data_IF_479726556452
#
_entry.id   IF_479726556452
#
_cell.length_a   1.000
_cell.length_b   1.000
_cell.length_c   1.000
_cell.angle_alpha   90.00
_cell.angle_beta   90.00
_cell.angle_gamma   90.00
#
_symmetry.space_group_name_H-M   'P 1'
#
loop_
_entity.id
_entity.type
_entity.pdbx_description
1 polymer ?
#
# COMPACT_ATOMS: atom_id res chain seq x y z
N UNK A 1 8.65 16.25 -41.19
CA UNK A 1 7.58 16.85 -40.72
C UNK A 1 7.59 15.67 -39.03
N UNK A 2 7.52 16.14 -37.86
CA UNK A 2 7.57 15.68 -36.54
C UNK A 2 6.02 15.72 -36.11
N UNK A 3 5.36 13.89 -36.18
CA UNK A 3 3.53 14.55 -36.50
C UNK A 3 3.91 14.10 -34.51
N UNK A 4 2.19 14.74 -34.18
CA UNK A 4 1.76 14.55 -32.72
C UNK A 4 1.05 12.83 -32.50
N UNK A 5 1.35 12.52 -31.53
CA UNK A 5 0.42 11.22 -31.16
C UNK A 5 -0.35 11.36 -30.24
N UNK A 6 -1.54 11.24 -30.22
CA UNK A 6 -2.29 11.02 -29.42
C UNK A 6 -2.86 9.66 -28.73
N UNK A 7 -2.11 9.24 -27.57
CA UNK A 7 -2.24 8.28 -26.83
C UNK A 7 -3.79 8.14 -25.84
N UNK A 8 -4.51 6.95 -26.01
CA UNK A 8 -5.26 6.57 -24.72
C UNK A 8 -4.90 5.44 -23.61
N UNK A 9 -4.62 6.14 -22.27
CA UNK A 9 -3.48 5.48 -21.65
C UNK A 9 -4.44 5.03 -20.63
N UNK A 10 -4.43 3.54 -19.55
CA UNK A 10 -5.31 3.29 -18.76
C UNK A 10 -3.97 2.64 -17.55
N UNK A 11 -4.60 2.65 -16.28
CA UNK A 11 -3.69 2.37 -14.77
C UNK A 11 -4.31 0.96 -15.02
N UNK A 12 -3.13 0.26 -15.06
CA UNK A 12 -3.46 -1.54 -14.59
C UNK A 12 -4.23 -1.78 -14.06
N UNK A 13 -5.38 -2.25 -13.26
CA UNK A 13 -6.57 -2.57 -12.71
C UNK A 13 -7.53 -1.20 -12.48
N UNK A 14 -7.60 -0.31 -13.16
CA UNK A 14 -8.17 1.01 -13.31
C UNK A 14 -9.03 1.01 -13.54
N UNK A 15 -10.52 1.67 -13.61
CA UNK A 15 -11.98 1.88 -14.29
C UNK A 15 -11.74 2.33 -15.42
N UNK A 16 -12.34 1.75 -16.06
CA UNK A 16 -12.44 2.17 -17.75
C UNK A 16 -12.94 3.85 -18.00
N UNK A 17 -13.57 4.20 -17.34
CA UNK A 17 -13.96 5.35 -16.98
C UNK A 17 -12.70 6.23 -16.70
N UNK A 18 -11.57 5.97 -16.18
CA UNK A 18 -10.56 6.49 -15.87
C UNK A 18 -9.36 6.73 -16.70
N UNK A 19 -9.88 6.32 -17.99
CA UNK A 19 -9.02 6.71 -19.32
C UNK A 19 -8.88 7.99 -19.45
N UNK A 20 -7.51 8.24 -19.77
CA UNK A 20 -6.77 9.58 -19.90
C UNK A 20 -6.02 9.58 -21.14
N UNK A 21 -6.36 10.58 -21.92
CA UNK A 21 -5.31 11.02 -23.45
C UNK A 21 -4.30 11.97 -23.35
N UNK A 22 -2.85 11.35 -23.68
CA UNK A 22 -1.68 11.83 -24.11
C UNK A 22 -1.23 12.35 -24.98
N UNK A 23 -0.73 13.74 -25.33
CA UNK A 23 -0.81 14.24 -26.53
C UNK A 23 1.39 14.08 -26.62
N UNK A 24 1.67 13.50 -27.80
CA UNK A 24 3.52 13.29 -27.44
C UNK A 24 3.89 13.47 -28.79
N UNK A 25 4.98 14.08 -29.15
CA UNK A 25 5.70 13.91 -30.19
C UNK A 25 6.15 12.34 -30.64
N UNK A 26 6.11 12.26 -32.04
CA UNK A 26 6.22 10.40 -32.69
C UNK A 26 8.30 10.49 -32.55
N UNK A 27 8.96 11.68 -32.82
CA UNK A 27 10.00 11.28 -32.17
C UNK A 27 10.48 11.76 -30.68
N UNK A 28 9.80 11.39 -29.92
CA UNK A 28 10.05 11.24 -28.62
C UNK A 28 10.25 9.95 -27.99
N UNK A 29 10.69 9.72 -27.35
CA UNK A 29 11.00 8.24 -26.51
C UNK A 29 9.87 7.84 -25.48
N UNK A 30 10.19 6.19 -25.69
CA UNK A 30 9.15 5.57 -24.71
C UNK A 30 9.02 6.48 -23.10
N UNK A 31 10.84 6.66 -22.69
CA UNK A 31 10.98 7.20 -21.71
C UNK A 31 10.18 8.87 -21.54
N UNK A 32 10.15 10.05 -22.09
CA UNK A 32 9.43 10.85 -22.70
C UNK A 32 8.13 10.53 -22.22
N UNK A 33 7.63 9.28 -23.11
CA UNK A 33 5.83 9.03 -22.92
C UNK A 33 6.16 8.67 -21.13
N UNK A 34 6.75 7.98 -20.62
CA UNK A 34 6.70 7.90 -19.08
C UNK A 34 6.26 9.28 -18.65
N UNK A 35 7.15 9.96 -18.77
CA UNK A 35 7.22 11.45 -18.09
C UNK A 35 5.44 12.30 -18.24
N UNK A 36 5.52 12.15 -19.61
CA UNK A 36 4.32 12.50 -20.30
C UNK A 36 2.82 12.16 -19.20
N UNK A 37 2.99 10.93 -19.25
CA UNK A 37 1.88 9.91 -18.79
C UNK A 37 1.70 10.20 -16.66
N UNK A 38 2.92 10.29 -16.11
CA UNK A 38 3.02 10.64 -14.50
C UNK A 38 2.67 11.97 -14.71
N UNK A 39 3.15 13.44 -16.07
CA UNK A 39 2.69 14.69 -15.74
C UNK A 39 1.23 14.72 -15.93
N UNK A 40 0.47 13.46 -16.89
CA UNK A 40 -0.77 13.96 -17.04
C UNK A 40 -1.86 13.53 -15.82
N UNK A 41 -1.33 12.73 -14.87
CA UNK A 41 -2.03 11.84 -13.77
C UNK A 41 -0.88 12.02 -12.61
N UNK A 42 -0.91 13.31 -12.32
CA UNK A 42 -0.11 13.57 -11.18
C UNK A 42 -0.16 12.95 -9.91
N UNK A 43 -1.36 12.66 -9.23
CA UNK A 43 -2.27 12.20 -7.96
C UNK A 43 -1.72 10.94 -7.49
N UNK A 44 -2.23 10.41 -9.47
CA UNK A 44 -2.17 9.04 -9.28
C UNK A 44 -0.74 8.42 -9.00
N UNK A 45 0.61 9.41 -9.17
CA UNK A 45 1.62 8.83 -9.72
C UNK A 45 2.92 9.71 -8.94
N UNK A 46 2.24 10.31 -7.50
CA UNK A 46 2.79 11.38 -7.16
C UNK A 46 4.12 10.63 -6.65
N UNK A 47 4.44 9.58 -5.84
CA UNK A 47 5.20 8.91 -5.20
C UNK A 47 5.78 7.62 -6.04
N UNK A 48 5.51 7.88 -7.47
CA UNK A 48 6.30 6.69 -8.54
C UNK A 48 7.31 7.69 -9.09
N UNK A 49 8.47 7.22 -9.35
CA UNK A 49 9.36 7.83 -10.66
C UNK A 49 9.02 7.36 -11.79
N UNK A 50 9.17 8.15 -12.82
CA UNK A 50 8.65 8.12 -13.89
C UNK A 50 8.99 6.80 -15.04
N UNK A 51 10.52 6.75 -14.37
CA UNK A 51 11.42 5.55 -14.97
C UNK A 51 10.69 4.02 -14.60
N UNK A 52 10.23 4.14 -13.53
CA UNK A 52 9.96 2.88 -13.04
C UNK A 52 8.57 2.65 -13.67
N UNK A 53 7.75 3.04 -14.01
CA UNK A 53 6.44 2.48 -14.71
C UNK A 53 6.70 1.97 -16.06
N UNK A 54 6.43 0.92 -16.32
CA UNK A 54 6.02 -0.45 -16.98
C UNK A 54 5.04 0.30 -17.98
N UNK A 55 5.18 0.11 -19.20
CA UNK A 55 4.20 0.56 -20.55
C UNK A 55 3.88 -0.31 -21.48
N UNK A 56 2.85 -0.90 -21.43
CA UNK A 56 2.70 -1.90 -22.26
C UNK A 56 1.72 -1.46 -23.90
N UNK A 57 1.94 -1.59 -25.18
CA UNK A 57 1.38 -0.96 -26.21
C UNK A 57 0.14 -2.35 -26.01
N UNK A 58 -0.88 -1.74 -26.05
CA UNK A 58 -2.40 -2.52 -26.68
C UNK A 58 -3.04 -2.09 -27.73
N UNK A 59 -4.15 -2.50 -28.25
CA UNK A 59 -4.86 -2.04 -29.42
C UNK A 59 -6.13 -2.76 -28.98
N UNK A 60 -7.06 -2.20 -27.87
CA UNK A 60 -8.09 -2.88 -27.56
C UNK A 60 -9.36 -1.61 -28.01
N UNK A 61 -10.57 -1.98 -28.45
CA UNK A 61 -11.80 -1.09 -28.29
C UNK A 61 -12.16 -0.41 -27.10
N UNK A 62 -12.42 0.70 -27.14
CA UNK A 62 -13.17 1.28 -25.90
C UNK A 62 -14.52 1.44 -25.96
N UNK A 63 -14.51 -0.40 -25.27
CA UNK A 63 -16.17 -0.34 -25.47
C UNK A 63 -16.25 -1.38 -23.68
N UNK A 64 -17.88 -1.67 -23.29
CA UNK A 64 -18.22 -2.03 -22.16
C UNK A 64 -17.45 -3.48 -22.12
N UNK A 65 -16.61 -4.21 -23.33
CA UNK A 65 -15.94 -5.45 -22.72
C UNK A 65 -14.55 -5.35 -22.66
N UNK A 66 -13.46 -3.95 -22.94
CA UNK A 66 -12.54 -3.84 -22.15
C UNK A 66 -12.34 -4.37 -20.78
N UNK A 67 -12.63 -4.22 -20.30
CA UNK A 67 -12.49 -4.41 -19.00
C UNK A 67 -12.27 -6.53 -18.83
N UNK A 68 -13.04 -6.88 -19.60
CA UNK A 68 -12.79 -8.64 -20.00
C UNK A 68 -11.24 -8.50 -20.92
N UNK A 69 -11.56 -7.75 -21.77
CA UNK A 69 -10.39 -7.87 -22.79
C UNK A 69 -9.02 -8.03 -21.90
N UNK A 70 -8.81 -6.98 -21.00
CA UNK A 70 -7.31 -6.53 -20.33
C UNK A 70 -7.70 -8.05 -19.38
N UNK A 71 -8.27 -8.31 -18.46
CA UNK A 71 -8.65 -9.27 -17.77
C UNK A 71 -8.13 -10.23 -18.44
N UNK A 72 -8.14 -11.02 -19.83
CA UNK A 72 -7.70 -12.01 -20.42
C UNK A 72 -6.22 -12.01 -20.86
N UNK A 73 -6.16 -10.60 -20.73
CA UNK A 73 -4.33 -10.71 -21.41
C UNK A 73 -3.52 -10.49 -21.05
N UNK A 74 -2.70 -11.50 -20.83
CA UNK A 74 -1.25 -11.22 -20.29
C UNK A 74 -0.41 -10.33 -20.38
N UNK A 75 -0.25 -9.65 -19.33
CA UNK A 75 1.21 -8.48 -18.98
C UNK A 75 2.24 -9.47 -18.63
N UNK A 76 3.17 -9.36 -19.74
CA UNK A 76 4.54 -9.91 -19.28
C UNK A 76 5.59 -8.92 -19.35
N UNK A 77 6.65 -8.79 -17.86
CA UNK A 77 7.16 -7.53 -17.79
C UNK A 77 8.39 -7.32 -18.90
N UNK A 78 9.02 -8.38 -19.20
CA UNK A 78 9.88 -8.51 -20.62
C UNK A 78 9.17 -7.89 -21.94
N UNK A 79 7.37 -7.95 -21.71
CA UNK A 79 7.02 -7.25 -23.22
C UNK A 79 7.03 -5.85 -22.95
N UNK A 80 7.14 -5.17 -21.93
CA UNK A 80 7.31 -3.40 -21.38
C UNK A 80 7.87 -2.68 -22.36
N UNK A 81 7.53 -1.29 -23.30
CA UNK A 81 8.20 -0.87 -23.97
C UNK A 81 9.45 -0.34 -23.33
N UNK A 82 10.58 -0.57 -24.47
CA UNK A 82 11.81 -0.32 -23.86
C UNK A 82 11.94 1.43 -23.51
N UNK A 83 12.60 1.99 -22.62
CA UNK A 83 12.78 3.51 -22.38
C UNK A 83 13.32 4.12 -23.57
N UNK A 84 14.09 3.49 -24.14
CA UNK A 84 14.90 4.17 -25.45
C UNK A 84 14.14 3.97 -26.87
N UNK A 85 13.25 3.36 -26.77
CA UNK A 85 12.66 3.40 -28.18
C UNK A 85 12.08 4.51 -28.77
N UNK A 86 12.23 5.03 -29.71
CA UNK A 86 11.47 5.95 -30.32
C UNK A 86 9.70 5.41 -30.24
N UNK A 87 9.36 6.44 -30.10
CA UNK A 87 7.49 6.48 -30.18
C UNK A 87 6.71 6.02 -31.91
N UNK A 88 7.76 6.27 -33.12
CA UNK A 88 7.29 6.39 -34.75
C UNK A 88 7.79 4.63 -34.74
N UNK A 89 8.55 4.20 -34.23
CA UNK A 89 8.90 2.87 -34.18
C UNK A 89 7.61 1.93 -33.12
N UNK A 90 7.63 2.34 -32.58
CA UNK A 90 6.69 1.83 -30.93
C UNK A 90 5.01 1.63 -32.10
N UNK A 91 4.89 2.95 -33.15
CA UNK A 91 3.25 3.19 -33.46
C UNK A 91 3.68 3.84 -34.91
N UNK A 92 4.09 2.21 -35.61
CA UNK A 92 4.68 2.59 -37.15
C UNK A 92 3.48 3.15 -37.56
N UNK A 93 2.30 2.61 -37.49
CA UNK A 93 0.79 3.45 -37.96
C UNK A 93 0.28 4.28 -37.00
N UNK A 94 -0.68 5.31 -37.55
CA UNK A 94 -1.67 5.93 -36.40
C UNK A 94 -2.63 5.01 -35.62
N UNK A 95 -2.01 5.60 -34.42
CA UNK A 95 -3.03 5.48 -32.99
C UNK A 95 -4.35 5.22 -33.61
N UNK A 96 -5.32 4.14 -33.53
CA UNK A 96 -7.29 4.22 -33.98
C UNK A 96 -7.71 4.74 -32.78
N UNK A 97 -9.06 5.83 -33.43
CA UNK A 97 -9.14 6.27 -32.85
C UNK A 97 -10.37 5.84 -32.01
N UNK A 98 -10.73 5.67 -30.07
CA UNK A 98 -11.83 5.35 -29.47
C UNK A 98 -10.96 3.91 -29.49
N UNK A 99 -9.46 3.88 -28.84
CA UNK A 99 -8.63 2.43 -28.90
C UNK A 99 -8.05 2.77 -27.81
N UNK A 100 -7.94 1.71 -26.52
CA UNK A 100 -7.00 1.84 -25.41
C UNK A 100 -5.42 1.48 -26.53
N UNK A 101 -4.80 2.88 -25.92
CA UNK A 101 -3.54 2.27 -27.09
C UNK A 101 -1.98 1.94 -25.77
N UNK A 102 -2.31 2.53 -24.56
CA UNK A 102 -1.04 2.39 -23.53
C UNK A 102 -1.73 1.53 -22.26
N UNK A 103 -1.51 0.59 -21.79
CA UNK A 103 -1.72 0.39 -20.66
C UNK A 103 -0.59 0.68 -19.74
N UNK A 104 -0.46 0.81 -18.59
CA UNK A 104 0.73 1.66 -17.70
C UNK A 104 0.52 0.80 -16.14
N UNK A 105 1.41 0.25 -15.87
CA UNK A 105 1.70 -0.47 -14.32
C UNK A 105 2.70 0.27 -13.80
N UNK A 106 2.07 1.00 -12.39
CA UNK A 106 3.64 1.64 -11.61
C UNK A 106 3.85 0.36 -10.98
N UNK A 107 5.96 0.37 -10.56
CA UNK A 107 6.25 -0.88 -10.39
C UNK A 107 5.20 -1.15 -9.05
N UNK A 108 5.41 -2.95 -8.57
CA UNK A 108 4.56 -2.93 -7.14
C UNK A 108 5.52 -1.90 -6.03
N UNK A 109 4.41 -0.86 -5.77
CA UNK A 109 5.09 -0.49 -5.10
C UNK A 109 5.46 -1.50 -3.68
N UNK A 110 6.43 -0.85 -3.20
CA UNK A 110 6.68 -1.60 -1.55
C UNK A 110 5.93 -1.03 -0.68
N UNK A 111 4.52 -1.80 -0.34
CA UNK A 111 3.72 -1.43 -0.14
C UNK A 111 3.36 -0.39 0.37
N UNK A 112 2.38 0.53 -0.15
CA UNK A 112 2.65 2.20 -0.31
C UNK A 112 3.03 2.49 1.50
N UNK A 113 4.04 2.66 2.07
CA UNK A 113 4.16 3.20 3.44
C UNK A 113 2.80 3.16 4.26
N UNK A 114 1.97 2.04 4.46
CA UNK A 114 0.93 2.14 4.62
C UNK A 114 1.22 2.00 6.33
N UNK A 115 1.32 3.26 6.86
CA UNK A 115 1.54 3.43 8.08
C UNK A 115 -0.11 3.23 9.07
N UNK A 116 -0.04 2.20 9.83
CA UNK A 116 -1.40 1.76 11.25
C UNK A 116 -0.63 2.65 11.65
N UNK A 117 -1.84 3.23 12.72
CA UNK A 117 -1.67 4.05 13.98
C UNK A 117 -2.86 3.50 14.55
N UNK A 118 -2.17 2.52 15.76
CA UNK A 118 -2.50 1.48 16.57
C UNK A 118 -2.24 2.08 17.99
N UNK A 119 -3.76 2.85 18.42
CA UNK A 119 -3.68 2.37 19.78
C UNK A 119 -3.72 1.53 20.68
N UNK A 120 -3.01 1.82 21.55
CA UNK A 120 -2.21 0.47 22.49
C UNK A 120 -2.61 0.90 23.91
N UNK A 121 -3.04 0.07 24.83
CA UNK A 121 -3.45 0.06 26.38
C UNK A 121 -2.63 -1.09 27.27
N UNK A 122 -1.77 -0.54 28.13
CA UNK A 122 -1.02 -1.40 28.86
C UNK A 122 -1.82 -1.95 29.82
N UNK A 123 -2.45 -2.87 30.16
CA UNK A 123 -2.95 -3.55 31.13
C UNK A 123 -2.57 -4.13 32.46
N UNK A 124 -3.45 -2.72 33.52
CA UNK A 124 -2.98 -2.62 34.84
C UNK A 124 -2.79 -1.10 34.89
N UNK A 125 -2.77 -0.55 34.19
CA UNK A 125 -2.36 1.17 34.21
C UNK A 125 -3.73 1.74 34.17
N UNK A 126 -3.59 3.07 34.15
CA UNK A 126 -4.78 4.29 34.17
C UNK A 126 -5.45 3.92 32.13
N UNK A 127 -6.46 3.43 31.90
CA UNK A 127 -6.79 3.93 31.03
C UNK A 127 -6.68 5.21 30.14
N UNK A 128 -6.57 6.56 30.81
CA UNK A 128 -6.73 7.61 30.53
C UNK A 128 -5.07 7.42 29.86
N UNK A 129 -4.18 6.50 29.54
CA UNK A 129 -2.82 6.82 29.30
C UNK A 129 -2.77 5.99 28.32
N UNK A 130 -3.95 5.64 27.21
CA UNK A 130 -3.48 4.97 25.75
C UNK A 130 -2.97 6.01 25.10
N UNK A 131 -2.06 5.20 23.98
CA UNK A 131 -1.18 5.94 23.54
C UNK A 131 -1.05 5.53 21.86
N UNK A 132 -0.68 6.34 20.43
CA UNK A 132 -0.98 5.74 19.51
C UNK A 132 0.33 5.22 19.30
N UNK A 133 0.81 4.51 18.48
CA UNK A 133 2.17 3.95 17.76
C UNK A 133 1.90 3.91 16.54
N UNK A 134 2.97 4.58 15.48
CA UNK A 134 2.75 4.28 13.84
C UNK A 134 3.74 3.51 13.64
N UNK A 135 3.41 2.70 12.79
CA UNK A 135 4.15 1.39 12.07
C UNK A 135 4.12 1.10 10.75
N UNK A 136 4.96 0.74 10.38
CA UNK A 136 4.09 0.12 8.77
C UNK A 136 3.69 -0.67 8.56
N UNK A 137 3.00 -1.03 8.17
CA UNK A 137 2.17 -2.32 7.88
C UNK A 137 2.79 -3.57 7.23
N UNK A 138 4.29 -3.17 6.77
CA UNK A 138 5.29 -4.39 6.66
C UNK A 138 5.86 -4.70 7.77
N UNK A 139 6.25 -3.83 8.44
CA UNK A 139 6.78 -4.63 9.48
C UNK A 139 6.22 -5.66 10.55
N UNK A 140 7.52 -6.58 11.33
CA UNK A 140 6.41 -7.38 11.84
C UNK A 140 6.32 -7.27 13.29
N UNK A 141 5.44 -7.81 14.04
CA UNK A 141 4.64 -7.65 15.54
C UNK A 141 6.31 -7.23 16.20
N UNK A 142 7.44 -8.08 15.90
CA UNK A 142 8.63 -7.61 17.03
C UNK A 142 9.03 -6.47 17.13
N UNK A 143 9.50 -5.62 15.62
CA UNK A 143 9.47 -4.40 15.54
C UNK A 143 8.36 -3.27 16.09
N UNK A 144 7.14 -3.46 15.87
CA UNK A 144 6.15 -3.01 16.99
C UNK A 144 6.05 -3.19 18.55
N UNK A 145 6.82 -4.24 19.24
CA UNK A 145 7.21 -3.87 20.32
C UNK A 145 8.27 -3.37 20.55
N UNK A 146 9.21 -3.69 20.01
CA UNK A 146 10.57 -2.23 19.87
C UNK A 146 9.69 -0.58 19.70
N UNK A 147 8.91 -0.58 18.65
CA UNK A 147 8.15 0.62 18.85
C UNK A 147 7.20 1.18 20.06
N UNK A 148 6.15 0.35 20.77
CA UNK A 148 5.75 0.31 22.17
C UNK A 148 6.74 0.91 23.04
N UNK A 149 7.93 0.04 23.17
CA UNK A 149 8.44 -0.05 24.28
C UNK A 149 9.41 2.05 23.90
N UNK A 150 9.62 2.02 23.39
CA UNK A 150 10.51 3.20 22.60
C UNK A 150 9.26 4.40 23.01
N UNK A 151 7.90 3.96 22.69
CA UNK A 151 7.19 5.60 23.01
C UNK A 151 6.31 5.64 24.19
N UNK A 152 6.51 4.41 25.33
CA UNK A 152 6.13 4.14 26.43
C UNK A 152 7.67 4.54 27.65
N UNK A 153 8.73 4.96 26.86
CA UNK A 153 9.12 5.71 28.01
C UNK A 153 9.22 6.80 28.93
N UNK A 154 9.35 6.84 30.54
CA UNK A 154 10.38 5.78 30.63
C UNK A 154 10.26 5.01 31.47
N UNK A 155 8.28 4.31 31.68
CA UNK A 155 8.40 3.27 31.94
C UNK A 155 8.69 1.92 31.47
N UNK A 156 8.96 1.83 30.63
CA UNK A 156 9.23 0.90 29.87
C UNK A 156 10.85 0.79 29.90
N UNK A 157 11.59 1.52 30.66
CA UNK A 157 13.06 1.25 29.87
C UNK A 157 13.96 -0.10 30.59
N UNK A 158 13.58 -0.99 31.74
CA UNK A 158 13.67 -1.76 31.88
C UNK A 158 13.27 -3.21 31.41
N UNK A 159 11.94 -3.17 31.00
CA UNK A 159 11.24 -3.76 30.30
C UNK A 159 12.51 -4.31 28.81
N UNK A 160 12.41 -5.50 28.81
CA UNK A 160 12.70 -6.63 27.57
C UNK A 160 11.44 -6.21 26.26
N UNK A 161 11.61 -5.65 25.17
CA UNK A 161 10.57 -5.51 24.36
C UNK A 161 10.22 -7.13 23.92
N UNK A 162 11.09 -7.76 24.22
CA UNK A 162 10.43 -9.55 23.71
C UNK A 162 9.94 -10.00 24.67
N UNK A 163 9.74 -9.57 26.11
CA UNK A 163 8.90 -10.01 26.85
C UNK A 163 7.33 -9.11 27.25
N UNK A 164 7.04 -8.16 25.71
CA UNK A 164 5.92 -7.52 25.82
C UNK A 164 4.99 -8.76 25.18
N UNK A 165 3.29 -9.32 25.82
CA UNK A 165 2.77 -9.52 25.21
C UNK A 165 1.79 -8.77 24.51
N UNK A 166 1.35 -8.84 23.13
CA UNK A 166 0.40 -7.86 22.65
C UNK A 166 -1.11 -8.93 22.09
N UNK A 167 -1.95 -8.54 22.23
CA UNK A 167 -3.56 -9.23 22.00
C UNK A 167 -3.93 -8.11 20.88
N UNK A 168 -4.42 -8.46 19.85
CA UNK A 168 -5.26 -7.66 18.99
C UNK A 168 -6.60 -7.77 19.33
N UNK A 169 -7.30 -6.11 19.87
CA UNK A 169 -8.54 -6.16 20.10
C UNK A 169 -9.22 -4.74 19.56
N UNK A 170 -10.82 -4.88 19.09
CA UNK A 170 -11.27 -3.98 18.65
C UNK A 170 -12.06 -3.72 19.74
N UNK A 171 -11.75 -2.34 20.77
CA UNK A 171 -12.49 -1.97 21.58
C UNK A 171 -12.74 -0.48 21.71
N UNK A 172 -14.19 0.21 21.60
CA UNK A 172 -14.23 1.88 21.84
C UNK A 172 -13.55 2.32 23.24
N UNK A 173 -12.68 3.54 22.68
CA UNK A 173 -12.45 4.77 23.57
C UNK A 173 -13.32 5.30 24.71
N UNK A 174 -14.37 4.44 25.17
CA UNK A 174 -15.18 5.07 26.38
C UNK A 174 -14.38 5.00 28.17
N UNK A 175 -15.56 5.25 28.51
CA UNK A 175 -15.23 5.44 30.36
C UNK A 175 -15.24 3.82 30.62
N UNK A 176 -15.68 2.85 30.07
CA UNK A 176 -16.03 1.67 30.28
C UNK A 176 -14.38 0.81 29.59
N UNK A 177 -13.58 1.29 29.08
CA UNK A 177 -12.60 0.24 28.48
C UNK A 177 -11.48 -0.13 29.49
N UNK A 178 -11.28 0.01 30.46
CA UNK A 178 -10.69 -1.39 31.66
C UNK A 178 -11.38 -2.26 32.06
N UNK A 179 -12.66 -2.01 32.03
CA UNK A 179 -13.47 -3.36 32.93
C UNK A 179 -14.26 -3.78 31.72
N UNK A 180 -13.80 -3.37 30.53
CA UNK A 180 -13.83 -4.23 28.84
C UNK A 180 -12.67 -5.09 28.98
N UNK A 181 -11.58 -4.58 29.09
CA UNK A 181 -10.16 -5.28 29.02
C UNK A 181 -9.83 -6.19 29.43
N UNK A 182 -10.63 -6.18 31.24
CA UNK A 182 -10.58 -7.02 32.70
C UNK A 182 -11.41 -8.35 32.20
N UNK A 183 -13.07 -8.26 31.47
CA UNK A 183 -13.17 -9.49 30.98
C UNK A 183 -13.22 -9.77 30.06
N UNK A 184 -12.26 -9.62 29.11
CA UNK A 184 -11.75 -9.81 27.82
C UNK A 184 -10.70 -11.28 28.77
N UNK A 185 -11.05 -12.13 28.19
CA UNK A 185 -10.02 -13.71 28.77
C UNK A 185 -9.11 -13.90 27.88
N UNK A 186 -8.18 -12.84 27.88
CA UNK A 186 -6.64 -12.17 27.40
C UNK A 186 -5.99 -13.23 27.88
N UNK A 187 -6.10 -14.72 27.02
CA UNK A 187 -4.76 -15.94 27.24
C UNK A 187 -3.80 -15.78 26.43
N UNK A 188 -2.84 -16.30 26.76
CA UNK A 188 -1.05 -16.36 26.38
C UNK A 188 -1.42 -17.37 25.13
N UNK A 189 -2.08 -18.22 24.44
CA UNK A 189 -2.54 -18.97 23.02
C UNK A 189 -2.63 -17.89 21.92
N UNK A 190 -3.45 -16.65 22.18
CA UNK A 190 -3.97 -15.73 21.80
C UNK A 190 -2.59 -14.30 20.98
N UNK A 191 -1.62 -14.59 21.57
CA UNK A 191 -0.41 -13.62 21.39
C UNK A 191 -0.30 -13.45 20.17
N UNK A 192 0.07 -12.30 20.17
CA UNK A 192 0.89 -11.62 18.45
C UNK A 192 2.06 -12.54 18.51
N UNK A 193 2.29 -13.38 17.31
CA UNK A 193 3.53 -14.04 17.29
C UNK A 193 4.77 -13.05 16.87
N UNK A 194 5.74 -12.80 16.88
CA UNK A 194 6.25 -12.24 16.58
C UNK A 194 6.82 -11.72 15.25
N UNK A 195 7.49 -12.61 14.22
CA UNK A 195 7.21 -13.10 13.22
C UNK A 195 5.76 -12.38 12.37
N UNK A 196 4.97 -12.19 12.03
CA UNK A 196 3.57 -12.06 11.90
C UNK A 196 4.14 -10.86 11.48
N UNK A 197 3.43 -10.14 10.34
CA UNK A 197 3.45 -9.07 9.90
C UNK A 197 2.13 -8.62 9.90
N UNK A 198 2.37 -6.93 10.58
CA UNK A 198 1.11 -6.29 10.55
C UNK A 198 0.21 -6.25 10.05
N UNK A 199 0.83 -6.56 8.38
CA UNK A 199 -0.55 -6.90 7.47
C UNK A 199 -1.41 -7.70 7.45
N UNK A 200 -0.88 -8.89 8.28
CA UNK A 200 -1.42 -9.99 8.41
C UNK A 200 -2.47 -10.10 9.85
N UNK A 201 -1.98 -9.29 10.27
CA UNK A 201 -2.88 -9.10 11.66
C UNK A 201 -3.90 -7.77 11.75
N UNK A 202 -3.63 -6.86 10.75
CA UNK A 202 -4.23 -5.49 10.29
C UNK A 202 -4.66 -5.75 8.83
N UNK A 203 -5.55 -6.45 8.33
CA UNK A 203 -5.79 -6.56 6.48
C UNK A 203 -6.36 -5.41 6.58
N UNK A 204 -6.84 -4.65 7.27
CA UNK A 204 -7.54 -3.25 6.73
C UNK A 204 -7.27 -2.09 7.95
N UNK A 205 -7.05 -1.02 7.53
CA UNK A 205 -7.11 0.18 8.73
C UNK A 205 -8.00 -0.37 9.54
N UNK A 206 -7.65 0.17 11.14
CA UNK A 206 -8.50 -0.31 12.14
C UNK A 206 -9.38 0.86 12.46
N UNK A 207 -10.52 0.48 12.68
CA UNK A 207 -11.54 1.81 13.19
C UNK A 207 -11.02 2.93 14.30
N UNK A 208 -11.78 4.11 13.79
CA UNK A 208 -10.40 5.21 14.40
C UNK A 208 -11.67 5.28 15.64
N UNK A 209 -10.97 5.92 16.98
CA UNK A 209 -11.44 5.91 18.26
C UNK A 209 -11.65 4.53 18.96
N UNK A 210 -11.02 3.70 18.66
CA UNK A 210 -10.88 2.16 19.29
C UNK A 210 -9.20 1.63 19.89
N UNK A 211 -9.47 1.01 20.82
CA UNK A 211 -8.11 0.09 21.38
C UNK A 211 -8.23 -0.85 20.36
N UNK A 212 -6.75 -0.95 19.29
CA UNK A 212 -6.33 -1.94 18.56
C UNK A 212 -5.30 -3.01 19.37
N UNK A 213 -4.71 -2.43 20.50
CA UNK A 213 -3.50 -3.34 21.38
C UNK A 213 -3.92 -3.36 22.73
N UNK A 214 -3.84 -4.33 23.18
CA UNK A 214 -3.58 -4.85 24.52
C UNK A 214 -2.16 -5.07 24.52
N UNK A 215 -1.23 -4.06 25.72
CA UNK A 215 0.21 -4.62 26.61
C UNK A 215 0.33 -5.29 27.46
N UNK A 216 0.95 -6.03 27.66
CA UNK A 216 1.07 -6.57 29.02
C UNK A 216 2.83 -6.90 28.98
N UNK A 217 3.43 -6.60 29.84
CA UNK A 217 5.01 -7.08 30.49
C UNK A 217 5.13 -8.68 31.21
N UNK A 218 4.83 -9.66 30.08
CA UNK A 218 5.45 -11.20 30.71
C UNK A 218 6.48 -11.50 31.29
N UNK A 219 6.33 -12.49 32.30
CA UNK A 219 7.31 -12.70 32.68
C UNK A 219 8.21 -13.71 31.44
N UNK A 220 9.32 -13.44 31.23
CA UNK A 220 10.43 -14.51 30.17
C UNK A 220 10.68 -15.81 31.36
N UNK A 221 9.23 -16.33 30.55
CA UNK A 221 9.74 -17.97 31.32
C UNK A 221 11.07 -18.40 31.23
N UNK A 222 12.31 -18.82 31.99
CA UNK A 222 13.63 -19.27 32.36
C UNK A 222 13.39 -20.68 31.22
N UNK A 223 14.22 -21.42 29.88
CA UNK A 223 13.79 -22.51 29.57
C UNK A 223 14.73 -23.49 30.08
#
# INVERSE_FOLDING_TARGET
MSSTLELNCLVFSDDINRIFSVEILRTESVGALKKAIKNKNKDTFQHVDADTLALWKVSFPVTTSLPEDLGNHEFVDKESLSPVEELSAVFSEPPILKYLHIVVKAPPTDPPSSTLQLVCYVRGDDYMRTFEVKIEMGEPVAAFRNAIKEKWRPDFDHVDADSLGLWNVNIPLDENLKETVDKLGLVDENLLFPLLLLSDVFPQQPADGHLHIVVKNLPISEC
#
